data_IF_969997283666
#
_entry.id   IF_969997283666
#
_cell.length_a   1.000
_cell.length_b   1.000
_cell.length_c   1.000
_cell.angle_alpha   90.00
_cell.angle_beta   90.00
_cell.angle_gamma   90.00
#
_symmetry.space_group_name_H-M   'P 1'
#
loop_
_entity.id
_entity.type
_entity.pdbx_description
1 polymer ?
#
# COMPACT_ATOMS: atom_id res chain seq x y z
N UNK A 1 -14.25 0.95 5.00
CA UNK A 1 -13.26 0.71 4.65
C UNK A 1 -11.88 1.69 4.42
N UNK A 2 -11.07 1.44 5.43
CA UNK A 2 -9.87 2.34 5.82
C UNK A 2 -8.34 1.62 4.96
N UNK A 3 -8.03 1.88 3.94
CA UNK A 3 -6.86 1.40 3.21
C UNK A 3 -5.39 2.13 3.25
N UNK A 4 -4.03 1.90 3.70
CA UNK A 4 -3.15 2.39 3.78
C UNK A 4 -2.57 1.49 2.46
N UNK A 5 -1.69 2.68 1.46
CA UNK A 5 -1.33 2.49 0.44
C UNK A 5 0.30 3.00 0.48
N UNK A 6 1.57 1.46 0.58
CA UNK A 6 2.76 2.30 0.93
C UNK A 6 3.44 2.83 -0.40
N UNK A 7 2.88 3.94 -0.78
CA UNK A 7 3.71 4.26 -2.13
C UNK A 7 2.60 5.46 -2.42
N UNK A 8 3.33 6.84 -2.57
CA UNK A 8 2.67 8.32 -3.09
C UNK A 8 2.78 8.30 -4.42
N UNK A 9 2.81 7.14 -5.31
CA UNK A 9 2.63 7.64 -6.40
C UNK A 9 0.83 7.12 -6.75
N UNK A 10 0.61 8.29 -7.22
CA UNK A 10 -1.13 8.79 -7.37
C UNK A 10 -1.99 7.42 -8.36
N UNK A 11 -0.35 6.78 -9.44
CA UNK A 11 -1.29 5.94 -9.76
C UNK A 11 -1.49 4.99 -8.99
N UNK A 12 -0.88 4.30 -8.22
CA UNK A 12 -0.80 2.69 -7.37
C UNK A 12 -1.99 3.19 -6.65
N UNK A 13 -2.31 4.43 -6.15
CA UNK A 13 -3.20 4.52 -5.14
C UNK A 13 -4.45 4.53 -5.90
N UNK A 14 -4.81 5.13 -6.81
CA UNK A 14 -5.95 5.32 -7.81
C UNK A 14 -6.35 3.92 -8.39
N UNK A 15 -5.25 2.84 -8.63
CA UNK A 15 -5.64 1.71 -8.94
C UNK A 15 -6.14 0.74 -7.76
N UNK A 16 -5.50 1.17 -6.43
CA UNK A 16 -6.15 1.14 -4.81
C UNK A 16 -7.49 1.10 -4.57
N UNK A 17 -7.97 2.20 -5.00
CA UNK A 17 -9.30 2.84 -4.55
C UNK A 17 -9.99 2.37 -5.61
N UNK A 18 -9.81 1.92 -7.17
CA UNK A 18 -10.61 1.52 -8.10
C UNK A 18 -11.08 0.56 -7.74
N UNK A 19 -10.56 -0.72 -7.57
CA UNK A 19 -10.14 -1.75 -7.07
C UNK A 19 -11.26 -2.30 -6.24
N UNK A 20 -10.57 -1.23 -5.05
CA UNK A 20 -11.51 -1.64 -3.27
C UNK A 20 -13.07 -0.70 -3.92
N UNK A 21 -13.22 -0.08 -4.28
CA UNK A 21 -14.37 0.64 -4.22
C UNK A 21 -15.25 -0.10 -5.09
N UNK A 22 -14.80 -1.38 -6.15
CA UNK A 22 -15.83 -2.08 -6.83
C UNK A 22 -16.07 -3.36 -5.89
N UNK A 23 -15.49 -3.87 -4.46
CA UNK A 23 -15.52 -4.80 -3.31
C UNK A 23 -16.12 -3.98 -1.97
N UNK A 24 -15.94 -2.59 -2.08
CA UNK A 24 -16.68 -2.14 -0.89
C UNK A 24 -17.03 -0.76 -1.15
N UNK A 25 -18.01 -0.38 -0.13
CA UNK A 25 -19.00 0.37 -0.36
C UNK A 25 -18.73 1.79 0.04
N UNK A 26 -18.35 1.82 1.07
CA UNK A 26 -17.15 3.12 1.31
C UNK A 26 -15.43 2.97 1.85
N UNK A 27 -14.46 3.55 0.60
CA UNK A 27 -13.30 3.48 0.67
C UNK A 27 -12.64 4.65 0.77
N UNK A 28 -11.96 4.46 1.49
CA UNK A 28 -10.95 5.68 2.02
C UNK A 28 -9.66 5.02 2.02
N UNK A 29 -8.65 5.70 1.08
CA UNK A 29 -7.22 5.46 0.81
C UNK A 29 -6.63 6.42 0.83
N UNK A 30 -5.43 6.04 1.75
CA UNK A 30 -4.26 6.83 2.57
C UNK A 30 -2.44 6.58 1.94
N UNK A 31 -2.46 7.61 1.35
CA UNK A 31 -1.14 6.91 0.41
C UNK A 31 -0.06 7.60 2.06
N UNK A 32 0.66 6.19 2.28
CA UNK A 32 1.77 6.40 3.03
C UNK A 32 3.06 6.31 2.48
N UNK A 33 4.01 7.23 3.02
CA UNK A 33 5.76 7.14 2.56
C UNK A 33 6.44 6.32 3.18
N UNK A 34 6.43 5.10 2.74
CA UNK A 34 7.38 3.85 3.31
C UNK A 34 8.61 3.41 2.87
N UNK A 35 9.81 3.20 3.58
CA UNK A 35 10.58 2.28 2.91
C UNK A 35 10.31 0.82 2.48
N UNK A 36 11.44 0.64 1.31
CA UNK A 36 10.94 -1.09 1.07
C UNK A 36 11.72 -2.00 1.88
N UNK A 37 12.86 -1.25 2.24
CA UNK A 37 14.05 -2.37 2.73
C UNK A 37 14.71 -3.10 1.97
N UNK A 38 14.72 -3.27 0.84
CA UNK A 38 15.15 -3.31 -0.64
C UNK A 38 15.91 -2.49 -1.27
N UNK A 39 16.69 -2.66 -2.53
CA UNK A 39 16.95 -1.96 -3.75
C UNK A 39 15.78 -1.22 -4.68
N UNK A 40 15.87 -0.11 -4.71
CA UNK A 40 14.99 0.39 -5.80
C UNK A 40 14.70 -0.02 -6.71
N UNK A 41 15.57 -0.86 -7.43
CA UNK A 41 15.27 -2.09 -8.33
C UNK A 41 15.58 -3.24 -7.85
N UNK A 42 14.71 -4.33 -6.96
CA UNK A 42 14.78 -5.61 -6.34
C UNK A 42 14.54 -6.62 -7.80
N UNK A 43 15.67 -7.31 -7.81
CA UNK A 43 15.75 -8.93 -7.59
C UNK A 43 15.12 -10.11 -7.16
N UNK A 44 14.13 -10.92 -8.40
CA UNK A 44 14.04 -12.26 -7.65
C UNK A 44 13.12 -12.00 -6.17
N UNK A 45 13.63 -12.46 -5.32
CA UNK A 45 12.71 -12.68 -4.38
C UNK A 45 12.78 -11.27 -3.39
N UNK A 46 13.35 -10.30 -3.47
CA UNK A 46 14.02 -8.33 -3.81
C UNK A 46 12.26 -8.00 -3.92
N UNK A 47 11.83 -8.64 -5.09
CA UNK A 47 10.34 -7.76 -5.03
C UNK A 47 9.36 -8.02 -4.25
N UNK A 48 8.95 -9.06 -3.84
CA UNK A 48 8.12 -9.58 -3.18
C UNK A 48 8.35 -9.38 -1.39
N UNK A 49 9.66 -9.06 -1.38
CA UNK A 49 9.94 -8.58 -0.14
C UNK A 49 9.44 -7.41 0.23
N UNK A 50 9.92 -6.83 -0.96
CA UNK A 50 9.49 -4.95 -0.52
C UNK A 50 8.11 -4.78 -0.97
N UNK A 51 7.33 -5.53 -1.69
CA UNK A 51 5.82 -5.51 -1.65
C UNK A 51 5.54 -5.87 0.01
N UNK A 52 5.85 -6.61 0.59
CA UNK A 52 5.21 -7.02 1.34
C UNK A 52 5.63 -5.70 2.86
N UNK A 53 6.99 -5.56 2.76
CA UNK A 53 7.61 -4.48 3.39
C UNK A 53 6.73 -3.01 3.73
N UNK A 54 6.32 -2.74 1.92
CA UNK A 54 5.50 -1.35 2.02
C UNK A 54 4.60 -1.67 2.71
N UNK A 55 3.68 -2.87 2.70
CA UNK A 55 2.20 -3.15 2.97
C UNK A 55 2.27 -3.04 4.41
N UNK A 56 3.16 -3.74 5.11
CA UNK A 56 3.09 -3.41 6.79
C UNK A 56 3.41 -2.26 7.34
N UNK A 57 4.73 -1.33 7.03
CA UNK A 57 4.47 -0.08 6.98
C UNK A 57 3.51 0.84 6.58
N UNK A 58 3.00 0.96 6.09
CA UNK A 58 1.37 1.22 5.50
C UNK A 58 0.94 0.86 6.67
N UNK A 59 0.43 -0.33 6.73
CA UNK A 59 -0.46 -0.61 7.86
C UNK A 59 0.14 -0.12 9.54
N UNK A 60 1.01 0.06 9.72
CA UNK A 60 1.80 0.67 11.16
C UNK A 60 1.87 1.93 11.14
N UNK A 61 1.89 2.72 10.05
CA UNK A 61 1.60 4.35 10.10
C UNK A 61 0.72 5.00 10.13
N UNK A 62 -0.52 4.33 9.75
CA UNK A 62 -1.53 4.76 9.53
C UNK A 62 -2.58 3.89 10.17
N UNK A 63 -3.33 5.00 11.33
CA UNK A 63 -3.64 4.21 13.05
C UNK A 63 -5.19 3.62 12.61
N UNK A 64 -6.09 3.81 11.79
CA UNK A 64 -7.11 3.81 11.61
C UNK A 64 -7.30 2.57 9.98
N UNK A 65 -6.18 1.83 9.13
CA UNK A 65 -6.26 1.43 8.51
C UNK A 65 -6.68 -0.48 8.78
N UNK A 66 -7.60 -0.58 8.10
CA UNK A 66 -8.02 -2.03 8.20
C UNK A 66 -7.25 -3.06 7.01
N UNK A 67 -6.34 -2.24 6.71
CA UNK A 67 -5.71 -3.50 5.32
C UNK A 67 -4.60 -2.31 4.51
N UNK A 68 -3.33 -3.01 4.81
CA UNK A 68 -2.02 -2.29 4.26
C UNK A 68 -1.68 -2.77 2.61
N UNK A 69 -1.54 -1.92 1.48
CA UNK A 69 -0.89 -2.46 0.43
C UNK A 69 -0.30 -1.64 -0.56
#
# INVERSE_FOLDING_TARGET
MCVAVGSENRVKVSAVESVFSRVFCDVRVYAVKVNSGVPPQPLNDETIKGALNRAREALRNCENADMGV
#
